data_IF_483549594356
#
_entry.id   IF_483549594356
#
_cell.length_a   1.000
_cell.length_b   1.000
_cell.length_c   1.000
_cell.angle_alpha   90.00
_cell.angle_beta   90.00
_cell.angle_gamma   90.00
#
_symmetry.space_group_name_H-M   'P 1'
#
loop_
_entity.id
_entity.type
_entity.pdbx_description
1 polymer ?
#
# COMPACT_ATOMS: atom_id res chain seq x y z
N UNK A 1 -10.47 -16.58 36.31
CA UNK A 1 -10.03 -15.98 34.53
C UNK A 1 -9.79 -17.35 33.49
N UNK A 2 -8.91 -18.43 34.21
CA UNK A 2 -8.69 -19.28 33.86
C UNK A 2 -10.00 -20.70 33.48
N UNK A 3 -11.33 -20.59 34.05
CA UNK A 3 -12.60 -21.33 34.02
C UNK A 3 -13.02 -21.11 32.64
N UNK A 4 -13.13 -19.83 32.67
CA UNK A 4 -13.69 -19.08 31.53
C UNK A 4 -13.13 -19.35 29.66
N UNK A 5 -11.55 -19.48 29.87
CA UNK A 5 -11.05 -19.58 28.95
C UNK A 5 -11.17 -20.96 28.44
N UNK A 6 -11.19 -21.76 29.48
CA UNK A 6 -11.05 -23.17 29.19
C UNK A 6 -13.00 -23.83 28.60
N UNK A 7 -13.46 -22.88 29.37
CA UNK A 7 -14.78 -23.56 28.85
C UNK A 7 -15.25 -22.30 26.89
N UNK A 8 -14.63 -21.73 26.86
CA UNK A 8 -14.85 -20.82 25.42
C UNK A 8 -14.28 -21.57 24.62
N UNK A 9 -12.73 -22.20 24.56
CA UNK A 9 -12.12 -23.26 24.09
C UNK A 9 -12.82 -24.53 23.50
N UNK A 10 -13.09 -24.89 24.35
CA UNK A 10 -14.58 -25.99 24.26
C UNK A 10 -15.94 -26.00 23.43
N UNK A 11 -16.02 -24.60 23.77
CA UNK A 11 -17.47 -24.32 22.89
C UNK A 11 -16.92 -24.19 21.42
N UNK A 12 -15.62 -23.17 21.13
CA UNK A 12 -15.59 -22.95 20.16
C UNK A 12 -14.96 -24.25 19.37
N UNK A 13 -14.28 -24.89 19.94
CA UNK A 13 -14.10 -26.83 19.20
C UNK A 13 -15.40 -27.44 19.23
N UNK A 14 -15.85 -26.97 19.75
CA UNK A 14 -17.50 -27.77 20.15
C UNK A 14 -18.10 -27.06 18.77
N UNK A 15 -18.55 -26.09 18.44
CA UNK A 15 -19.08 -25.44 16.84
C UNK A 15 -18.45 -25.32 15.92
N UNK A 16 -16.99 -25.43 15.63
CA UNK A 16 -15.88 -25.97 14.73
C UNK A 16 -16.44 -27.46 14.39
N UNK A 17 -16.50 -28.36 15.13
CA UNK A 17 -16.61 -29.55 15.32
C UNK A 17 -17.85 -30.17 14.10
N UNK A 18 -19.13 -29.35 14.76
CA UNK A 18 -20.39 -29.89 14.20
C UNK A 18 -20.77 -29.00 13.39
N UNK A 19 -19.63 -28.39 12.90
CA UNK A 19 -19.92 -27.59 11.40
C UNK A 19 -20.28 -28.44 10.44
N UNK A 20 -20.66 -28.14 9.31
CA UNK A 20 -20.91 -28.84 7.81
C UNK A 20 -19.82 -28.74 7.30
N UNK A 21 -19.81 -29.44 5.89
CA UNK A 21 -18.50 -29.31 5.09
C UNK A 21 -18.16 -27.80 4.67
N UNK A 22 -19.07 -26.70 4.15
CA UNK A 22 -19.15 -25.72 3.63
C UNK A 22 -18.85 -24.48 5.07
N UNK A 23 -19.50 -24.79 5.67
CA UNK A 23 -18.54 -24.16 7.31
C UNK A 23 -17.32 -24.47 7.39
N UNK A 24 -16.83 -25.46 7.61
CA UNK A 24 -15.45 -25.74 7.61
C UNK A 24 -14.30 -25.19 6.23
N UNK A 25 -14.98 -25.20 5.11
CA UNK A 25 -14.17 -24.79 4.04
C UNK A 25 -14.28 -23.48 4.21
N UNK A 26 -15.26 -22.46 4.65
CA UNK A 26 -15.40 -20.83 4.75
C UNK A 26 -14.80 -20.41 5.68
N UNK A 27 -14.24 -21.42 6.82
CA UNK A 27 -13.17 -20.83 7.89
C UNK A 27 -11.66 -20.90 7.39
N UNK A 28 -11.69 -22.11 6.46
CA UNK A 28 -10.11 -22.27 5.97
C UNK A 28 -9.97 -21.45 4.86
N UNK A 29 -10.79 -20.97 4.32
CA UNK A 29 -10.69 -19.62 3.00
C UNK A 29 -10.33 -18.42 4.31
N UNK A 30 -11.07 -17.90 5.17
CA UNK A 30 -11.16 -17.36 6.64
C UNK A 30 -9.84 -16.84 6.83
N UNK A 31 -8.97 -18.41 7.33
CA UNK A 31 -7.79 -18.03 7.61
C UNK A 31 -6.38 -18.12 6.83
N UNK A 32 -6.94 -18.79 5.64
CA UNK A 32 -5.53 -17.95 4.59
C UNK A 32 -5.38 -16.43 4.62
N UNK A 33 -7.28 -15.82 4.86
CA UNK A 33 -7.11 -14.41 4.01
C UNK A 33 -6.54 -13.68 5.39
N UNK A 34 -6.95 -14.46 6.53
CA UNK A 34 -5.68 -14.00 8.03
C UNK A 34 -4.32 -13.82 7.77
N UNK A 35 -3.62 -15.37 7.44
CA UNK A 35 -2.32 -15.36 7.43
C UNK A 35 -1.91 -14.41 6.15
N UNK A 36 -2.40 -13.87 5.10
CA UNK A 36 -2.30 -13.58 4.17
C UNK A 36 -2.26 -12.13 4.04
N UNK A 37 -3.26 -11.62 4.97
CA UNK A 37 -3.20 -9.85 5.69
C UNK A 37 -2.60 -9.06 6.45
N UNK A 38 -2.31 -10.47 7.51
CA UNK A 38 -1.05 -10.18 8.37
C UNK A 38 0.54 -9.82 7.48
N UNK A 39 0.72 -10.89 6.86
CA UNK A 39 2.15 -10.84 6.10
C UNK A 39 2.29 -9.82 5.27
N UNK A 40 0.93 -9.57 4.48
CA UNK A 40 0.62 -8.20 3.59
C UNK A 40 1.01 -6.77 4.89
N UNK A 41 0.40 -6.87 5.82
CA UNK A 41 0.49 -5.19 6.56
C UNK A 41 1.05 -5.38 7.29
N UNK A 42 2.66 -5.90 7.62
CA UNK A 42 3.97 -6.54 8.02
C UNK A 42 4.99 -5.91 7.57
N UNK A 43 4.83 -6.81 5.96
CA UNK A 43 5.40 -6.23 4.74
C UNK A 43 5.48 -4.89 4.57
N UNK A 44 4.29 -4.84 4.42
CA UNK A 44 4.04 -3.17 3.38
C UNK A 44 4.39 -2.17 4.38
N UNK A 45 4.14 -2.42 5.84
CA UNK A 45 4.31 -1.22 6.89
C UNK A 45 5.71 -1.11 6.68
N UNK A 46 6.26 -2.02 7.35
CA UNK A 46 8.06 -2.13 7.36
C UNK A 46 8.49 -1.34 5.96
N UNK A 47 8.65 -1.93 5.02
CA UNK A 47 8.87 -1.51 3.73
C UNK A 47 7.99 0.19 3.03
N UNK A 48 6.98 0.51 3.85
CA UNK A 48 6.57 2.14 3.30
C UNK A 48 7.37 3.06 4.97
N UNK A 49 7.19 2.36 5.87
CA UNK A 49 8.39 2.97 7.12
C UNK A 49 9.75 3.58 6.51
N UNK A 50 10.59 2.29 5.46
CA UNK A 50 12.36 2.64 5.43
C UNK A 50 11.74 3.73 4.14
N UNK A 51 10.91 3.47 3.48
CA UNK A 51 10.94 4.25 2.07
C UNK A 51 10.35 5.87 2.76
N UNK A 52 9.54 6.05 3.59
CA UNK A 52 9.80 7.51 4.47
C UNK A 52 11.15 8.04 5.60
N UNK A 53 11.43 6.93 5.71
CA UNK A 53 13.09 7.63 6.44
C UNK A 53 14.10 8.00 5.26
N UNK A 54 13.97 6.70 4.23
CA UNK A 54 14.71 7.21 2.94
C UNK A 54 14.49 8.07 2.15
N UNK A 55 13.41 8.62 2.33
CA UNK A 55 12.50 9.76 1.18
C UNK A 55 12.55 11.59 2.62
N UNK A 56 12.64 11.41 3.68
CA UNK A 56 13.36 12.11 4.13
C UNK A 56 15.07 12.52 4.83
N UNK A 57 15.59 11.53 4.19
CA UNK A 57 17.06 11.89 4.54
C UNK A 57 17.56 12.29 3.17
N UNK A 58 16.71 11.79 2.17
CA UNK A 58 17.00 12.83 0.37
C UNK A 58 16.74 14.25 0.61
N UNK A 59 15.38 14.09 1.07
CA UNK A 59 15.07 16.04 1.13
C UNK A 59 16.14 16.42 1.69
N UNK A 60 16.09 15.90 2.98
CA UNK A 60 17.14 17.07 3.90
C UNK A 60 18.80 17.18 3.09
N UNK A 61 19.29 16.32 2.28
CA UNK A 61 20.54 16.28 0.74
C UNK A 61 20.64 17.54 0.56
N UNK A 62 19.18 17.10 -0.60
CA UNK A 62 18.47 17.72 -1.58
C UNK A 62 18.71 19.57 -1.45
N UNK A 63 18.11 20.01 -0.16
CA UNK A 63 17.81 21.27 -0.14
C UNK A 63 19.29 21.92 0.83
N UNK A 64 20.00 21.20 1.19
CA UNK A 64 21.60 21.16 1.46
C UNK A 64 22.18 21.82 0.51
N UNK A 65 22.20 21.25 -1.25
CA UNK A 65 22.50 21.70 -2.39
C UNK A 65 22.20 22.59 -2.78
N UNK A 66 22.84 23.71 -2.95
CA UNK A 66 22.19 25.17 -4.01
C UNK A 66 21.83 24.52 -5.88
N UNK A 67 22.49 23.55 -5.50
CA UNK A 67 22.55 23.03 -7.53
C UNK A 67 21.48 21.90 -7.29
N UNK A 68 20.14 22.06 -7.99
CA UNK A 68 19.70 20.48 -8.07
C UNK A 68 20.12 19.07 -8.64
N UNK A 69 20.93 19.81 -9.10
CA UNK A 69 21.77 18.39 -10.03
C UNK A 69 22.92 18.09 -9.48
N UNK A 70 23.25 18.71 -8.57
CA UNK A 70 24.91 18.17 -7.84
C UNK A 70 24.98 16.86 -6.99
N UNK A 71 23.74 16.04 -6.63
CA UNK A 71 23.69 15.07 -5.99
C UNK A 71 23.45 13.47 -6.95
N UNK A 72 25.03 12.84 -7.26
CA UNK A 72 25.52 11.85 -8.24
C UNK A 72 24.45 10.64 -7.88
N UNK A 73 24.45 9.16 -8.76
CA UNK A 73 24.02 8.05 -8.11
C UNK A 73 24.61 7.49 -7.41
N UNK A 74 25.86 7.35 -7.43
CA UNK A 74 26.50 7.18 -6.16
C UNK A 74 26.93 7.42 -5.06
N UNK A 75 26.01 8.55 -4.72
CA UNK A 75 25.60 8.97 -3.49
C UNK A 75 24.86 7.86 -2.85
N UNK A 76 23.73 7.37 -3.09
CA UNK A 76 22.85 6.93 -3.15
C UNK A 76 22.74 5.60 -2.98
N UNK A 77 22.93 4.30 -2.28
CA UNK A 77 23.29 3.11 -1.97
C UNK A 77 22.06 2.70 -2.28
N UNK A 78 21.01 2.93 -1.65
CA UNK A 78 19.06 2.44 -1.96
C UNK A 78 18.55 4.02 -2.33
N UNK A 79 18.07 3.61 -3.29
CA UNK A 79 17.50 4.97 -3.80
C UNK A 79 15.47 4.81 -2.89
N UNK A 80 15.36 6.03 -2.16
CA UNK A 80 13.78 6.22 -2.02
C UNK A 80 13.36 6.42 -3.20
N UNK A 81 11.32 6.20 -3.02
CA UNK A 81 10.40 6.76 -4.09
C UNK A 81 11.16 8.37 -4.45
N UNK A 82 11.40 9.39 -3.60
CA UNK A 82 11.70 10.58 -4.23
C UNK A 82 13.15 10.35 -4.83
N UNK A 83 14.44 9.47 -4.47
CA UNK A 83 15.29 9.70 -4.88
C UNK A 83 15.49 9.20 -6.85
N UNK A 84 14.01 8.43 -6.83
CA UNK A 84 14.02 7.39 -7.94
C UNK A 84 13.31 8.75 -9.05
N UNK A 85 12.84 9.03 -8.25
CA UNK A 85 11.82 10.60 -8.77
C UNK A 85 12.79 11.50 -9.66
N UNK A 86 14.07 12.02 -8.74
CA UNK A 86 15.39 12.68 -8.81
C UNK A 86 16.08 12.20 -10.44
N UNK A 87 16.17 10.93 -9.91
CA UNK A 87 17.45 9.98 -10.83
C UNK A 87 16.57 9.93 -12.23
N UNK A 88 15.31 9.87 -12.68
CA UNK A 88 14.53 9.72 -13.58
C UNK A 88 14.80 11.11 -14.34
N UNK A 89 14.50 12.22 -13.58
CA UNK A 89 14.82 13.84 -14.01
C UNK A 89 15.82 14.18 -14.21
N UNK A 90 16.91 13.42 -13.61
CA UNK A 90 18.76 13.79 -13.92
C UNK A 90 19.04 13.09 -15.32
N UNK A 91 18.64 11.89 -15.05
CA UNK A 91 18.88 11.01 -16.45
C UNK A 91 18.29 11.90 -17.83
N UNK A 92 17.25 12.45 -17.77
CA UNK A 92 16.64 12.91 -19.08
C UNK A 92 17.16 14.20 -19.19
N UNK A 93 18.04 15.16 -18.30
CA UNK A 93 18.59 16.29 -18.07
C UNK A 93 20.06 15.91 -18.98
N UNK A 94 20.40 14.82 -18.34
CA UNK A 94 22.08 14.19 -18.74
C UNK A 94 21.88 13.69 -20.36
N UNK A 95 20.72 13.04 -20.78
CA UNK A 95 20.74 12.91 -22.04
C UNK A 95 20.00 14.35 -23.09
N UNK A 96 19.98 15.09 -22.56
CA UNK A 96 20.03 16.44 -23.29
C UNK A 96 21.64 17.17 -23.64
N UNK A 97 21.87 17.17 -22.59
CA UNK A 97 22.79 17.80 -22.18
C UNK A 97 24.59 16.50 -23.23
N UNK A 98 24.10 15.13 -23.37
CA UNK A 98 24.60 14.50 -24.00
C UNK A 98 24.54 14.65 -25.66
N UNK A 99 23.65 15.14 -26.00
CA UNK A 99 22.70 15.33 -27.22
C UNK A 99 23.60 16.90 -27.80
N UNK A 100 24.20 17.51 -27.03
CA UNK A 100 24.49 19.07 -27.62
C UNK A 100 25.89 18.92 -27.40
N UNK A 101 26.99 17.98 -27.92
CA UNK A 101 28.48 18.20 -27.74
C UNK A 101 28.69 19.42 -28.08
N UNK A 102 29.57 20.08 -26.90
CA UNK A 102 29.71 21.47 -27.46
C UNK A 102 29.75 22.86 -26.15
N UNK A 103 28.59 22.08 -25.84
CA UNK A 103 28.26 23.44 -24.90
C UNK A 103 28.31 23.13 -23.30
N UNK A 104 29.85 22.77 -22.29
CA UNK A 104 29.09 22.12 -20.73
C UNK A 104 27.85 23.14 -20.50
N UNK A 105 26.72 22.24 -20.13
CA UNK A 105 25.67 23.12 -19.45
C UNK A 105 24.74 24.24 -19.89
N UNK A 106 24.66 23.96 -20.90
CA UNK A 106 23.19 24.77 -21.70
C UNK A 106 22.01 25.08 -20.79
N UNK A 107 21.58 26.40 -20.88
CA UNK A 107 20.16 26.10 -20.24
C UNK A 107 19.40 25.74 -20.89
N UNK A 108 18.22 24.86 -20.74
CA UNK A 108 17.41 23.53 -21.26
C UNK A 108 15.82 24.47 -21.87
N UNK A 109 15.99 24.37 -23.08
CA UNK A 109 15.20 25.21 -23.84
C UNK A 109 13.36 24.27 -22.90
N UNK A 110 12.27 25.65 -23.25
CA UNK A 110 11.12 25.32 -22.63
C UNK A 110 10.64 24.03 -22.94
N UNK A 111 10.81 23.75 -24.46
CA UNK A 111 10.44 22.43 -24.77
C UNK A 111 11.24 21.61 -23.93
N UNK A 112 11.97 21.13 -23.59
CA UNK A 112 13.25 20.38 -22.95
C UNK A 112 13.11 20.35 -21.50
N UNK A 113 12.14 21.30 -20.59
CA UNK A 113 11.95 21.72 -19.70
C UNK A 113 10.59 20.97 -19.76
N UNK A 114 9.69 20.81 -20.13
CA UNK A 114 8.49 20.23 -20.47
C UNK A 114 8.46 18.77 -20.58
N UNK A 115 9.90 18.30 -21.35
CA UNK A 115 9.99 17.17 -21.32
C UNK A 115 10.70 16.57 -20.27
N UNK A 116 11.33 17.07 -19.02
CA UNK A 116 11.50 17.14 -17.92
C UNK A 116 10.79 16.71 -16.77
N UNK A 117 9.87 17.54 -16.78
CA UNK A 117 8.27 17.69 -16.35
C UNK A 117 7.41 16.50 -16.20
N UNK A 118 7.58 16.09 -17.91
CA UNK A 118 6.73 14.82 -17.86
C UNK A 118 7.10 13.91 -17.38
N UNK A 119 8.87 13.89 -17.55
CA UNK A 119 9.90 12.33 -17.11
C UNK A 119 9.31 12.10 -15.43
N UNK A 120 9.18 13.64 -14.69
CA UNK A 120 8.72 13.31 -13.21
C UNK A 120 7.96 12.71 -12.92
N UNK A 121 6.92 13.69 -13.71
CA UNK A 121 4.60 13.16 -13.71
C UNK A 121 5.03 11.63 -13.22
N UNK A 122 5.53 10.99 -14.71
CA UNK A 122 5.67 9.68 -15.17
C UNK A 122 6.12 9.02 -14.03
N UNK A 123 7.88 9.20 -13.34
CA UNK A 123 8.62 8.29 -12.24
C UNK A 123 7.54 8.77 -10.87
N UNK A 124 6.78 9.82 -11.18
CA UNK A 124 5.73 9.84 -9.89
C UNK A 124 4.93 8.89 -9.40
N UNK A 125 4.12 8.79 -11.03
CA UNK A 125 3.19 7.59 -10.89
C UNK A 125 3.69 6.19 -10.85
N UNK A 126 4.95 6.14 -11.37
CA UNK A 126 5.39 4.08 -11.46
C UNK A 126 5.43 4.28 -10.34
N UNK A 127 6.45 5.33 -9.13
CA UNK A 127 6.53 4.94 -7.38
C UNK A 127 5.17 4.97 -7.30
N UNK A 128 4.04 5.44 -7.41
CA UNK A 128 2.73 5.48 -6.65
C UNK A 128 1.82 3.91 -6.94
N UNK A 129 2.39 3.35 -8.47
CA UNK A 129 1.74 1.82 -8.78
C UNK A 129 2.64 1.32 -7.96
N UNK A 130 3.87 1.19 -7.74
CA UNK A 130 4.83 0.28 -6.72
C UNK A 130 3.82 0.37 -5.00
N UNK A 131 3.95 2.23 -4.84
CA UNK A 131 3.33 1.91 -3.58
C UNK A 131 2.02 1.39 -2.98
N UNK A 132 0.99 1.29 -4.14
CA UNK A 132 0.12 0.82 -4.49
C UNK A 132 -0.10 -0.84 -4.66
N UNK A 133 1.06 -1.55 -4.90
CA UNK A 133 1.12 -2.88 -5.10
C UNK A 133 0.78 -3.32 -3.98
N UNK A 134 -0.36 -4.80 -4.06
CA UNK A 134 -0.73 -5.57 -3.40
C UNK A 134 -2.14 -5.04 -2.16
N UNK A 135 -1.92 -4.01 -2.46
CA UNK A 135 -3.13 -3.10 -1.42
C UNK A 135 -4.45 -3.79 -1.85
N UNK A 136 -4.82 -4.64 -2.63
CA UNK A 136 -6.36 -5.18 -3.32
C UNK A 136 -6.13 -6.18 -2.42
N UNK A 137 -5.16 -6.73 -2.18
CA UNK A 137 -5.43 -8.09 -1.73
C UNK A 137 -6.36 -7.90 -0.10
N UNK A 138 -5.36 -6.94 0.48
CA UNK A 138 -5.67 -6.55 1.83
C UNK A 138 -7.07 -5.68 1.62
N UNK A 139 -7.66 -5.32 1.11
CA UNK A 139 -9.17 -4.70 0.72
C UNK A 139 -10.24 -5.41 0.29
N UNK A 140 -9.61 -6.53 -0.63
CA UNK A 140 -10.35 -8.07 -1.02
C UNK A 140 -11.03 -8.39 0.14
N UNK A 141 -9.95 -8.80 1.27
CA UNK A 141 -10.33 -9.76 2.28
C UNK A 141 -11.24 -8.95 3.31
N UNK A 142 -10.68 -7.60 3.59
CA UNK A 142 -11.67 -6.84 4.08
C UNK A 142 -13.04 -6.68 4.05
N UNK A 143 -13.17 -6.79 2.52
CA UNK A 143 -14.67 -6.53 2.29
C UNK A 143 -15.57 -8.13 2.23
N UNK A 144 -14.60 -8.90 2.09
CA UNK A 144 -15.27 -10.30 1.26
C UNK A 144 -15.33 -11.11 2.57
N UNK A 145 -14.48 -10.51 3.44
CA UNK A 145 -14.70 -11.53 4.80
C UNK A 145 -15.75 -11.58 5.81
N UNK A 146 -16.81 -10.40 6.27
CA UNK A 146 -17.85 -10.67 6.49
C UNK A 146 -18.85 -10.78 6.06
N UNK A 147 -18.78 -11.42 4.43
CA UNK A 147 -20.18 -11.71 3.58
C UNK A 147 -19.59 -12.95 3.62
N UNK A 148 -17.93 -13.57 3.35
CA UNK A 148 -18.27 -15.23 3.72
C UNK A 148 -18.78 -15.49 4.90
N UNK A 149 -18.48 -14.58 6.46
CA UNK A 149 -19.09 -15.10 7.26
C UNK A 149 -20.60 -15.13 7.63
N UNK A 150 -21.38 -14.31 6.50
CA UNK A 150 -22.56 -13.86 6.44
C UNK A 150 -22.91 -15.24 5.95
N UNK A 151 -22.48 -15.58 4.99
CA UNK A 151 -23.08 -17.08 4.10
C UNK A 151 -22.87 -17.94 4.49
N UNK A 152 -22.03 -17.93 5.82
CA UNK A 152 -21.71 -19.23 6.38
C UNK A 152 -22.98 -19.67 7.52
N UNK A 153 -23.28 -18.31 7.99
CA UNK A 153 -24.45 -18.85 9.09
C UNK A 153 -25.59 -18.69 8.16
N UNK A 154 -26.18 -17.62 7.11
CA UNK A 154 -27.20 -18.56 6.30
C UNK A 154 -27.56 -19.92 6.11
N UNK A 155 -26.41 -20.40 5.26
CA UNK A 155 -26.20 -21.70 5.15
C UNK A 155 -26.39 -22.37 6.44
N UNK A 156 -25.26 -22.33 7.42
CA UNK A 156 -25.50 -23.30 8.23
C UNK A 156 -27.06 -23.26 8.77
N UNK A 157 -27.80 -22.31 9.51
CA UNK A 157 -29.03 -22.03 9.74
C UNK A 157 -29.86 -23.27 8.67
N UNK A 158 -29.53 -22.86 7.81
CA UNK A 158 -30.48 -23.20 6.49
C UNK A 158 -30.79 -25.05 6.73
N UNK A 159 -29.29 -25.71 7.20
CA UNK A 159 -29.13 -27.22 7.34
C UNK A 159 -29.89 -27.21 8.38
N UNK A 160 -29.58 -26.52 9.39
CA UNK A 160 -30.29 -27.30 10.26
C UNK A 160 -31.85 -27.14 10.68
N UNK A 161 -32.03 -25.97 9.88
CA UNK A 161 -33.66 -26.02 9.57
C UNK A 161 -34.26 -27.22 9.19
N UNK A 162 -33.27 -27.93 7.66
CA UNK A 162 -34.14 -28.61 6.73
C UNK A 162 -33.83 -30.02 7.59
N UNK A 163 -32.81 -30.29 8.09
CA UNK A 163 -32.49 -31.82 9.21
C UNK A 163 -33.67 -31.53 10.65
N UNK A 164 -34.13 -30.57 11.06
CA UNK A 164 -35.46 -30.22 11.71
C UNK A 164 -37.00 -30.88 10.96
N UNK A 165 -36.64 -30.33 10.09
CA UNK A 165 -38.20 -30.69 9.00
C UNK A 165 -38.00 -32.35 8.43
N UNK A 166 -37.12 -32.82 8.47
CA UNK A 166 -37.21 -34.68 8.03
C UNK A 166 -37.18 -35.50 9.06
N UNK A 167 -37.01 -34.62 10.67
CA UNK A 167 -36.91 -35.49 11.62
C UNK A 167 -38.38 -35.44 12.12
N UNK A 168 -38.95 -34.37 11.67
CA UNK A 168 -40.71 -34.02 12.39
C UNK A 168 -40.99 -33.89 13.32
N UNK A 169 -39.63 -33.69 14.50
CA UNK A 169 -39.88 -33.11 16.07
C UNK A 169 -39.03 -32.00 16.42
N UNK A 170 -39.44 -30.57 16.73
CA UNK A 170 -38.63 -29.98 17.22
C UNK A 170 -37.99 -29.97 18.52
N UNK A 171 -36.72 -30.30 18.36
CA UNK A 171 -35.75 -30.71 19.17
C UNK A 171 -34.94 -29.31 19.11
N UNK A 172 -34.73 -28.34 20.24
CA UNK A 172 -33.53 -27.65 20.55
C UNK A 172 -32.23 -28.56 20.43
N UNK A 173 -31.91 -29.46 21.34
CA UNK A 173 -30.96 -29.89 20.63
C UNK A 173 -30.14 -30.58 20.23
N UNK A 174 -30.97 -30.78 19.10
CA UNK A 174 -31.02 -30.99 17.68
C UNK A 174 -30.42 -29.43 16.63
N UNK A 175 -31.18 -28.73 17.02
CA UNK A 175 -30.70 -27.30 16.44
C UNK A 175 -29.56 -26.50 16.94
N UNK A 176 -29.28 -26.33 18.00
CA UNK A 176 -28.27 -25.98 18.91
C UNK A 176 -26.53 -26.31 18.39
N UNK A 177 -26.51 -27.59 17.78
CA UNK A 177 -25.02 -27.82 17.11
C UNK A 177 -24.72 -26.98 15.86
N UNK A 178 -25.82 -27.27 15.17
CA UNK A 178 -25.57 -26.56 13.66
C UNK A 178 -25.90 -24.73 13.64
N UNK A 179 -27.00 -24.28 14.16
CA UNK A 179 -27.00 -23.16 14.75
C UNK A 179 -25.55 -22.44 15.44
N UNK A 180 -24.79 -23.30 16.24
CA UNK A 180 -23.94 -22.33 16.82
C UNK A 180 -22.13 -22.52 16.08
N UNK A 181 -22.45 -23.70 15.00
CA UNK A 181 -21.43 -23.92 13.91
C UNK A 181 -21.61 -22.76 12.90
N UNK A 182 -22.90 -22.53 12.78
CA UNK A 182 -23.02 -21.33 11.70
C UNK A 182 -22.51 -19.78 12.23
N UNK A 183 -22.67 -19.66 13.42
CA UNK A 183 -22.79 -18.52 14.07
C UNK A 183 -21.08 -18.23 14.32
N UNK A 184 -20.24 -19.71 14.49
CA UNK A 184 -18.86 -19.52 14.70
C UNK A 184 -18.51 -18.87 13.70
N UNK A 185 -18.87 -18.84 12.34
CA UNK A 185 -18.25 -18.75 11.06
C UNK A 185 -18.11 -17.09 10.77
N UNK A 186 -19.35 -16.62 11.42
CA UNK A 186 -19.19 -15.04 11.62
C UNK A 186 -18.47 -14.39 12.41
N UNK A 187 -18.49 -14.89 13.37
CA UNK A 187 -16.97 -14.26 14.36
C UNK A 187 -15.42 -14.83 13.97
N UNK A 188 -15.35 -15.78 13.45
CA UNK A 188 -13.87 -15.74 12.36
C UNK A 188 -14.03 -14.87 11.34
N UNK A 189 -14.97 -14.37 10.62
CA UNK A 189 -14.85 -13.68 9.64
C UNK A 189 -14.84 -11.79 10.36
N UNK A 190 -14.96 -11.55 11.16
CA UNK A 190 -15.22 -10.26 11.80
C UNK A 190 -13.92 -10.33 12.84
N UNK A 191 -13.18 -11.55 13.21
CA UNK A 191 -11.69 -11.37 13.54
C UNK A 191 -11.06 -11.10 12.57
N UNK A 192 -11.22 -11.73 11.28
CA UNK A 192 -10.20 -11.44 9.98
C UNK A 192 -10.62 -9.83 9.69
N UNK A 193 -11.62 -9.61 9.25
CA UNK A 193 -12.37 -8.11 8.91
C UNK A 193 -11.79 -7.08 9.02
N UNK A 194 -11.85 -7.25 11.15
CA UNK A 194 -11.39 -6.00 11.97
C UNK A 194 -10.03 -5.26 11.61
N UNK A 195 -8.68 -6.29 12.31
CA UNK A 195 -7.77 -5.75 12.18
C UNK A 195 -7.04 -5.88 10.72
N UNK A 196 -7.12 -6.89 9.96
CA UNK A 196 -7.20 -6.04 8.27
C UNK A 196 -7.72 -4.62 7.97
N UNK A 197 -9.02 -4.15 8.37
CA UNK A 197 -9.14 -2.66 7.85
C UNK A 197 -8.97 -1.88 8.65
N UNK A 198 -8.38 -1.85 9.28
CA UNK A 198 -7.44 -1.04 10.53
C UNK A 198 -6.28 -0.73 9.83
N UNK A 199 -5.61 -1.89 9.58
CA UNK A 199 -4.44 -1.93 9.05
C UNK A 199 -4.14 -1.22 7.73
N UNK A 200 -5.16 -1.92 6.60
CA UNK A 200 -5.43 -1.51 5.74
C UNK A 200 -5.63 0.60 5.16
N UNK A 201 -6.36 0.81 6.00
CA UNK A 201 -6.82 2.43 6.99
C UNK A 201 -5.26 2.83 7.01
N UNK A 202 -4.50 2.28 7.88
CA UNK A 202 -3.14 2.86 8.34
C UNK A 202 -1.96 2.90 6.59
N UNK A 203 -1.94 2.18 6.27
CA UNK A 203 -1.27 1.65 5.48
C UNK A 203 -1.91 2.57 3.89
N UNK A 204 -2.85 2.92 3.76
CA UNK A 204 -3.45 3.59 2.86
C UNK A 204 -3.03 5.32 3.16
N UNK A 205 -2.88 5.66 4.42
CA UNK A 205 -2.99 6.87 5.45
C UNK A 205 -1.38 7.15 4.76
N UNK A 206 -0.55 6.25 5.21
CA UNK A 206 1.29 6.66 4.78
C UNK A 206 1.49 6.34 3.12
N UNK A 207 0.63 5.55 2.38
CA UNK A 207 0.85 5.88 1.22
C UNK A 207 0.12 7.29 0.74
N UNK A 208 -1.32 7.88 0.99
CA UNK A 208 -1.03 9.03 0.73
C UNK A 208 -0.08 10.26 1.29
N UNK A 209 0.58 10.01 2.20
CA UNK A 209 1.29 11.29 3.22
C UNK A 209 2.46 10.89 1.89
N UNK A 210 3.07 9.80 1.21
CA UNK A 210 3.90 9.63 0.51
C UNK A 210 3.52 10.05 -0.74
N UNK A 211 2.63 9.98 -1.30
CA UNK A 211 1.98 10.55 -2.49
C UNK A 211 1.91 12.45 -2.83
N UNK A 212 1.68 13.19 -1.53
CA UNK A 212 1.99 14.37 -1.34
C UNK A 212 3.74 15.26 -1.21
N UNK A 213 4.42 14.13 -0.13
CA UNK A 213 5.86 14.27 -0.38
C UNK A 213 6.38 14.14 -2.11
N UNK A 214 6.49 12.94 -2.98
CA UNK A 214 6.31 13.12 -4.01
C UNK A 214 6.11 14.53 -5.16
N UNK A 215 5.02 14.29 -5.10
CA UNK A 215 4.15 15.93 -5.39
C UNK A 215 5.03 17.29 -5.13
N UNK A 216 4.79 17.10 -3.90
CA UNK A 216 5.61 18.59 -3.28
C UNK A 216 7.61 18.44 -3.56
N UNK A 217 8.01 17.47 -3.75
CA UNK A 217 9.56 16.72 -4.27
C UNK A 217 9.52 17.35 -5.71
N UNK A 218 8.43 16.81 -6.91
CA UNK A 218 7.98 17.70 -7.98
C UNK A 218 8.26 19.01 -8.27
N UNK A 219 7.24 19.57 -7.31
CA UNK A 219 7.24 20.90 -7.83
C UNK A 219 8.28 21.74 -6.89
N UNK A 220 9.17 21.24 -6.06
CA UNK A 220 10.30 21.92 -5.60
C UNK A 220 11.19 21.91 -6.35
N UNK A 221 11.75 20.70 -7.12
CA UNK A 221 12.62 20.61 -8.12
C UNK A 221 12.74 21.02 -9.63
N UNK A 222 11.08 21.00 -9.94
CA UNK A 222 10.72 21.70 -10.88
C UNK A 222 11.18 23.33 -11.21
N UNK A 223 10.94 24.01 -9.90
CA UNK A 223 11.11 25.09 -9.63
C UNK A 223 12.66 26.10 -9.33
N UNK A 224 13.46 25.20 -8.81
CA UNK A 224 15.15 25.07 -8.21
C UNK A 224 15.46 25.48 -9.82
N UNK A 225 15.29 24.26 -10.66
CA UNK A 225 15.81 24.24 -11.85
C UNK A 225 15.49 25.42 -12.57
N UNK A 226 14.21 25.88 -12.77
CA UNK A 226 13.99 26.75 -13.87
C UNK A 226 14.90 28.58 -12.94
N UNK A 227 15.00 28.36 -11.82
CA UNK A 227 15.85 29.64 -10.86
C UNK A 227 16.98 29.23 -11.53
N UNK A 228 18.32 28.32 -11.74
CA UNK A 228 19.45 27.56 -12.18
C UNK A 228 19.19 28.44 -13.23
N UNK A 229 18.09 28.32 -14.10
CA UNK A 229 18.46 28.34 -15.70
C UNK A 229 18.12 29.89 -15.54
N UNK A 230 17.14 30.65 -14.73
CA UNK A 230 17.78 31.96 -14.63
C UNK A 230 18.84 32.59 -14.88
N UNK A 231 19.17 32.10 -13.35
CA UNK A 231 20.77 32.37 -13.10
C UNK A 231 21.92 32.45 -14.04
N UNK A 232 21.77 31.36 -14.65
CA UNK A 232 22.69 30.85 -15.83
C UNK A 232 22.84 31.79 -17.21
N UNK A 233 21.54 31.89 -17.27
CA UNK A 233 20.94 32.80 -18.30
C UNK A 233 21.61 34.05 -18.21
N UNK A 234 21.67 34.64 -17.29
CA UNK A 234 22.15 36.13 -16.08
C UNK A 234 23.25 36.48 -16.30
N UNK A 235 24.07 35.40 -16.12
CA UNK A 235 25.45 35.39 -16.29
C UNK A 235 26.38 35.22 -17.72
N UNK A 236 25.96 34.37 -18.24
CA UNK A 236 26.04 34.42 -19.81
C UNK A 236 25.39 35.56 -20.85
N UNK A 237 24.87 36.47 -20.09
CA UNK A 237 24.00 37.88 -21.15
C UNK A 237 25.24 39.01 -20.68
N UNK A 238 25.82 38.79 -19.21
CA UNK A 238 26.67 39.99 -18.62
C UNK A 238 28.12 39.34 -19.20
N UNK A 239 28.84 38.53 -19.65
CA UNK A 239 30.08 37.85 -19.93
C UNK A 239 30.08 38.33 -21.38
N UNK A 240 28.93 38.24 -21.92
CA UNK A 240 28.98 38.53 -23.50
C UNK A 240 28.79 39.87 -23.94
N UNK A 241 28.55 41.15 -22.69
CA UNK A 241 28.26 42.15 -23.03
C UNK A 241 29.75 43.47 -22.39
N UNK A 242 30.14 42.55 -21.96
CA UNK A 242 31.88 42.47 -21.35
C UNK A 242 33.16 42.47 -22.81
#
# INVERSE_FOLDING_TARGET
MFDTVFLADASISYAFNHSDFVGKFICAVLFVFSIATWVLMFAKGSSLRKALEENSRFIRMFREKRNPLSILPSMLPVPGPIAAVYLAAREKIEAFHLAAPGSPRRALNDAELALVDNALEQAVEEQMVGLNKYMIILATAVSASPFLGLFGTVWGITIAFTELAQQGKADIQTLAPGVSGALLTTVIALMVAIPSLIGMNILNSWIKDMNVKLDNFHEEFHSRLKIEQMDSYSAAVRDSGN
#
